data_IF_886861050788
#
_entry.id   IF_886861050788
#
_cell.length_a   1.000
_cell.length_b   1.000
_cell.length_c   1.000
_cell.angle_alpha   90.00
_cell.angle_beta   90.00
_cell.angle_gamma   90.00
#
_symmetry.space_group_name_H-M   'P 1'
#
loop_
_entity.id
_entity.type
_entity.pdbx_description
1 polymer ?
#
# COMPACT_ATOMS: atom_id res chain seq x y z
N UNK A 1 28.19 37.04 -3.68
CA UNK A 1 26.56 36.64 -3.42
C UNK A 1 26.32 37.41 -4.99
N UNK A 2 26.44 38.33 -5.66
CA UNK A 2 26.62 38.85 -6.86
C UNK A 2 26.77 38.21 -8.04
N UNK A 3 27.89 37.26 -8.52
CA UNK A 3 28.36 36.84 -9.12
C UNK A 3 27.39 35.51 -9.55
N UNK A 4 26.55 34.80 -8.50
CA UNK A 4 25.70 33.63 -7.99
C UNK A 4 24.13 33.90 -9.05
N UNK A 5 23.88 35.31 -8.23
CA UNK A 5 22.77 35.56 -9.15
C UNK A 5 23.03 36.55 -10.38
N UNK A 6 23.49 37.20 -10.34
CA UNK A 6 23.82 38.06 -12.42
C UNK A 6 24.45 37.37 -13.11
N UNK A 7 25.31 36.35 -13.06
CA UNK A 7 25.90 35.48 -13.69
C UNK A 7 25.27 34.23 -13.69
N UNK A 8 25.88 33.31 -13.26
CA UNK A 8 25.59 31.94 -13.13
C UNK A 8 24.22 31.19 -13.06
N UNK A 9 23.36 32.00 -12.51
CA UNK A 9 21.61 31.57 -12.05
C UNK A 9 21.46 31.56 -13.73
N UNK A 10 21.10 32.64 -14.20
CA UNK A 10 20.31 32.94 -15.58
C UNK A 10 21.43 32.62 -16.95
N UNK A 11 22.67 32.32 -16.36
CA UNK A 11 23.26 31.68 -17.59
C UNK A 11 22.87 29.64 -17.63
N UNK A 12 22.39 28.90 -16.33
CA UNK A 12 21.93 27.98 -15.67
C UNK A 12 20.82 27.43 -16.50
N UNK A 13 19.85 28.64 -16.18
CA UNK A 13 18.47 28.87 -16.55
C UNK A 13 18.56 28.67 -18.00
N UNK A 14 19.00 29.38 -18.69
CA UNK A 14 19.31 29.51 -20.34
C UNK A 14 19.70 28.06 -20.79
N UNK A 15 20.86 27.28 -20.32
CA UNK A 15 20.99 26.05 -20.79
C UNK A 15 20.37 25.43 -20.44
N UNK A 16 19.58 25.18 -19.01
CA UNK A 16 18.36 24.35 -19.01
C UNK A 16 17.23 24.50 -20.23
N UNK A 17 16.97 25.94 -20.09
CA UNK A 17 15.79 26.23 -21.23
C UNK A 17 16.33 25.49 -22.99
N UNK A 18 17.42 26.09 -22.97
CA UNK A 18 18.01 25.12 -24.35
C UNK A 18 17.94 23.68 -24.49
N UNK A 19 18.50 23.23 -23.41
CA UNK A 19 18.60 21.68 -23.16
C UNK A 19 16.75 20.98 -23.64
N UNK A 20 15.78 21.43 -22.91
CA UNK A 20 14.36 21.29 -23.19
C UNK A 20 13.94 21.53 -23.91
N UNK A 21 14.47 22.39 -24.86
CA UNK A 21 13.98 22.70 -26.13
C UNK A 21 14.03 22.06 -27.64
N UNK A 22 15.52 21.53 -27.11
CA UNK A 22 16.34 20.24 -28.22
C UNK A 22 15.65 18.87 -28.01
N UNK A 23 14.71 18.69 -26.86
CA UNK A 23 14.47 17.20 -26.51
C UNK A 23 13.16 17.08 -26.92
N UNK A 24 12.08 18.53 -27.37
CA UNK A 24 11.19 18.68 -28.01
C UNK A 24 11.19 18.07 -28.91
N UNK A 25 11.95 17.95 -30.06
CA UNK A 25 12.54 17.99 -31.68
C UNK A 25 12.53 16.37 -31.78
N UNK A 26 13.62 15.86 -30.86
CA UNK A 26 14.16 14.71 -31.19
C UNK A 26 13.40 13.23 -30.82
N UNK A 27 13.06 12.74 -31.44
CA UNK A 27 12.25 10.99 -31.30
C UNK A 27 12.02 10.55 -30.18
N UNK A 28 11.00 10.60 -29.32
CA UNK A 28 10.31 9.83 -28.55
C UNK A 28 10.43 8.48 -28.15
N UNK A 29 11.49 8.27 -28.26
CA UNK A 29 12.83 6.76 -27.83
C UNK A 29 12.86 6.84 -27.12
N UNK A 30 13.27 7.69 -25.82
CA UNK A 30 13.69 7.39 -24.21
C UNK A 30 13.35 8.66 -23.35
N UNK A 31 12.10 7.84 -22.87
CA UNK A 31 10.95 8.42 -21.89
C UNK A 31 12.64 8.78 -20.70
N UNK A 32 13.07 9.37 -20.27
CA UNK A 32 14.12 10.32 -19.49
C UNK A 32 13.33 10.69 -17.89
N UNK A 33 12.01 10.17 -17.58
CA UNK A 33 11.17 10.67 -16.57
C UNK A 33 10.88 9.04 -15.91
N UNK A 34 11.57 9.34 -14.84
CA UNK A 34 10.86 7.77 -13.86
C UNK A 34 9.58 8.14 -13.78
N UNK A 35 8.16 7.33 -13.97
CA UNK A 35 7.18 7.36 -12.94
C UNK A 35 6.49 6.44 -12.20
N UNK A 36 6.01 6.37 -11.07
CA UNK A 36 4.91 5.67 -9.96
C UNK A 36 4.68 4.63 -10.91
N UNK A 37 3.80 4.42 -12.23
CA UNK A 37 3.58 3.57 -12.63
C UNK A 37 4.77 2.79 -13.11
N UNK A 38 5.96 3.67 -14.00
CA UNK A 38 7.00 2.51 -14.59
C UNK A 38 7.63 2.33 -13.52
N UNK A 39 7.52 2.26 -12.28
CA UNK A 39 8.43 1.72 -11.17
C UNK A 39 7.26 0.18 -10.97
N UNK A 40 5.83 0.97 -10.74
CA UNK A 40 5.47 -0.31 -10.49
C UNK A 40 5.07 -1.61 -11.74
N UNK A 41 5.15 -1.28 -13.00
CA UNK A 41 5.65 -1.89 -14.20
C UNK A 41 6.50 -3.06 -13.99
N UNK A 42 7.65 -2.48 -13.19
CA UNK A 42 9.04 -3.35 -12.98
C UNK A 42 8.82 -4.02 -12.18
N UNK A 43 8.21 -3.66 -11.04
CA UNK A 43 7.44 -4.49 -9.69
C UNK A 43 6.49 -5.82 -10.50
N UNK A 44 5.59 -4.93 -10.78
CA UNK A 44 4.45 -5.86 -11.33
C UNK A 44 4.66 -7.53 -12.10
N UNK A 45 5.93 -7.33 -12.96
CA UNK A 45 6.91 -8.03 -13.59
C UNK A 45 7.74 -8.77 -12.94
N UNK A 46 8.11 -8.64 -11.82
CA UNK A 46 9.20 -9.07 -10.88
C UNK A 46 8.24 -10.02 -10.08
N UNK A 47 7.37 -9.50 -9.22
CA UNK A 47 6.82 -9.87 -8.47
C UNK A 47 5.37 -10.85 -8.59
N UNK A 48 4.51 -10.40 -9.93
CA UNK A 48 3.67 -10.89 -10.66
C UNK A 48 2.30 -10.34 -9.67
N UNK A 49 2.48 -9.14 -8.98
CA UNK A 49 1.31 -8.46 -8.39
C UNK A 49 1.14 -7.53 -9.36
N UNK A 50 -0.65 -7.79 -9.46
CA UNK A 50 -1.10 -6.20 -10.64
C UNK A 50 -0.49 -5.06 -10.42
N UNK A 51 -0.33 -4.19 -11.24
CA UNK A 51 -0.25 -2.43 -11.37
C UNK A 51 -1.50 -2.43 -11.01
N UNK A 52 -2.32 -2.62 -11.47
CA UNK A 52 -4.19 -1.91 -10.81
C UNK A 52 -3.85 -2.12 -9.33
N UNK A 53 -3.68 -3.05 -8.55
CA UNK A 53 -3.48 -3.20 -7.31
C UNK A 53 -2.63 -2.57 -6.47
N UNK A 54 -1.35 -2.37 -7.25
CA UNK A 54 -0.41 -1.40 -6.79
C UNK A 54 -0.94 -0.01 -6.60
N UNK A 55 -1.69 0.32 -7.38
CA UNK A 55 -2.27 1.69 -7.88
C UNK A 55 -3.29 1.63 -6.82
N UNK A 56 -3.48 1.02 -6.27
CA UNK A 56 -5.32 0.99 -5.79
C UNK A 56 -4.65 1.92 -4.17
N UNK A 57 -5.38 3.25 -3.86
CA UNK A 57 -5.78 3.59 -2.67
C UNK A 57 -5.56 2.91 -1.45
N UNK A 58 -4.88 2.84 -0.87
CA UNK A 58 -4.76 1.98 0.56
C UNK A 58 -6.26 2.71 1.25
N UNK A 59 -6.34 3.36 1.24
CA UNK A 59 -7.76 4.20 1.36
C UNK A 59 -8.19 3.35 0.96
N UNK A 60 -8.85 3.37 -0.31
CA UNK A 60 -9.94 2.88 -0.61
C UNK A 60 -10.34 1.19 -0.47
N UNK A 61 -9.39 0.55 -0.33
CA UNK A 61 -8.98 -0.59 -0.21
C UNK A 61 -9.67 -0.79 1.13
N UNK A 62 -9.32 -0.15 2.62
CA UNK A 62 -9.54 -0.14 3.69
C UNK A 62 -10.93 -0.05 3.90
N UNK A 63 -11.77 1.33 3.16
CA UNK A 63 -13.02 1.11 3.32
C UNK A 63 -13.63 0.04 2.53
N UNK A 64 -13.54 -0.85 2.00
CA UNK A 64 -14.02 -2.01 1.80
C UNK A 64 -13.37 -3.40 2.30
N UNK A 65 -12.91 -3.35 3.84
CA UNK A 65 -12.36 -4.01 4.21
C UNK A 65 -13.40 -5.12 4.43
N UNK A 66 -14.56 -4.64 5.61
CA UNK A 66 -15.32 -5.20 6.36
C UNK A 66 -16.39 -5.97 5.28
N UNK A 67 -16.60 -5.56 3.96
CA UNK A 67 -17.28 -6.41 2.88
C UNK A 67 -16.29 -7.61 2.14
N UNK A 68 -15.04 -7.29 2.18
CA UNK A 68 -14.19 -7.86 1.77
C UNK A 68 -13.84 -9.21 2.72
N UNK A 69 -13.76 -8.98 3.69
CA UNK A 69 -13.62 -10.34 4.94
C UNK A 69 -14.98 -11.19 5.23
N UNK A 70 -16.01 -10.63 4.55
CA UNK A 70 -17.32 -10.66 4.85
C UNK A 70 -17.87 -11.91 3.86
N UNK A 71 -16.86 -11.94 2.29
CA UNK A 71 -17.12 -12.90 0.96
C UNK A 71 -16.38 -14.45 1.81
N UNK A 72 -15.47 -14.51 2.93
CA UNK A 72 -14.92 -15.74 3.22
C UNK A 72 -15.17 -15.85 4.48
N UNK A 73 -15.46 -14.94 5.42
CA UNK A 73 -16.42 -15.20 6.20
C UNK A 73 -18.04 -15.17 6.95
N UNK A 74 -18.33 -16.07 6.91
CA UNK A 74 -20.23 -15.85 7.08
C UNK A 74 -20.46 -15.56 8.56
N UNK A 75 -21.26 -14.90 8.96
CA UNK A 75 -21.42 -14.34 10.16
C UNK A 75 -20.11 -13.93 10.86
N UNK A 76 -20.26 -13.07 12.10
CA UNK A 76 -19.16 -13.08 12.83
C UNK A 76 -18.67 -11.41 12.92
N UNK A 77 -20.02 -10.34 12.26
CA UNK A 77 -19.66 -9.30 12.09
C UNK A 77 -19.16 -8.37 12.91
N UNK A 78 -19.10 -8.99 14.56
CA UNK A 78 -18.54 -7.76 15.58
C UNK A 78 -17.21 -8.44 15.77
N UNK A 79 -16.42 -9.62 15.31
CA UNK A 79 -15.24 -9.51 15.42
C UNK A 79 -14.33 -8.86 14.21
N UNK A 80 -15.38 -9.16 12.77
CA UNK A 80 -14.82 -8.52 11.26
C UNK A 80 -14.52 -7.10 11.94
N UNK A 81 -15.49 -6.63 12.25
CA UNK A 81 -15.79 -4.87 12.87
C UNK A 81 -14.49 -4.54 14.20
N UNK A 82 -14.17 -4.97 14.65
CA UNK A 82 -13.17 -5.03 15.52
C UNK A 82 -11.71 -4.97 15.36
N UNK A 83 -11.44 -5.90 14.12
CA UNK A 83 -10.13 -5.76 13.16
C UNK A 83 -10.25 -4.75 12.02
N UNK A 84 -11.37 -4.42 11.52
CA UNK A 84 -11.16 -3.89 10.72
C UNK A 84 -11.02 -2.39 11.35
N UNK A 85 -11.44 -1.83 12.47
CA UNK A 85 -11.13 -0.78 13.33
C UNK A 85 -9.98 -0.56 13.71
N UNK A 86 -9.37 -1.45 14.51
CA UNK A 86 -7.88 -1.65 14.72
C UNK A 86 -7.02 -1.07 13.55
N UNK A 87 -7.01 -1.90 12.31
CA UNK A 87 -6.24 -1.78 11.24
C UNK A 87 -6.54 -0.31 10.60
N UNK A 88 -7.68 0.02 10.74
CA UNK A 88 -8.02 1.60 10.09
C UNK A 88 -7.57 2.51 11.27
N UNK A 89 -7.61 2.53 12.38
CA UNK A 89 -7.07 3.15 13.07
C UNK A 89 -5.33 3.36 12.93
N UNK A 90 -4.64 1.98 12.83
CA UNK A 90 -3.58 2.10 12.78
C UNK A 90 -2.72 2.44 11.80
N UNK A 91 -3.56 2.22 10.50
CA UNK A 91 -3.00 3.18 8.85
C UNK A 91 -3.06 4.77 8.71
N UNK A 92 -4.15 4.69 10.06
CA UNK A 92 -4.33 6.45 9.87
C UNK A 92 -3.45 7.15 11.44
N UNK A 93 -2.30 6.64 11.31
CA UNK A 93 -1.38 7.27 12.54
C UNK A 93 -2.25 7.70 13.74
N UNK A 94 -3.33 6.88 14.54
CA UNK A 94 -3.79 6.97 15.58
C UNK A 94 -3.49 6.10 16.42
N UNK A 95 -2.55 4.60 16.28
CA UNK A 95 -1.98 3.90 17.21
C UNK A 95 -0.77 4.03 17.58
N UNK A 96 -0.39 3.48 19.07
CA UNK A 96 1.17 3.63 18.95
C UNK A 96 2.11 2.83 18.71
N UNK A 97 2.86 3.93 17.97
CA UNK A 97 3.80 2.89 17.28
C UNK A 97 4.77 1.84 17.79
N UNK A 98 4.47 2.10 19.05
CA UNK A 98 5.41 1.08 19.78
C UNK A 98 4.49 -0.49 20.26
N UNK A 99 3.63 -0.20 19.82
CA UNK A 99 2.29 -1.42 19.84
C UNK A 99 1.95 -2.18 18.71
N UNK A 100 1.73 -3.84 18.41
CA UNK A 100 1.55 -4.17 17.13
C UNK A 100 -0.38 -3.67 16.82
N UNK A 101 -0.57 -3.78 15.39
CA UNK A 101 -1.29 -3.14 15.19
C UNK A 101 -2.63 -3.56 15.27
N UNK A 102 -2.80 -4.62 15.87
CA UNK A 102 -4.02 -5.00 16.82
C UNK A 102 -3.34 -6.46 17.40
N UNK A 103 -3.98 -7.16 18.89
CA UNK A 103 -3.84 -7.91 18.96
C UNK A 103 -5.46 -8.57 19.38
N UNK A 104 -5.84 -10.06 18.80
CA UNK A 104 -7.02 -10.04 19.19
C UNK A 104 -6.94 -11.70 19.78
N UNK A 105 -8.07 -11.93 20.61
CA UNK A 105 -8.39 -13.13 20.89
C UNK A 105 -9.67 -14.10 20.75
N UNK A 106 -9.71 -14.48 19.46
CA UNK A 106 -11.09 -15.26 19.19
C UNK A 106 -11.35 -16.41 19.71
N UNK A 107 -12.20 -15.89 20.79
CA UNK A 107 -13.09 -17.11 21.78
C UNK A 107 -14.21 -17.66 21.00
N UNK A 108 -14.71 -19.10 21.48
CA UNK A 108 -16.08 -19.50 20.59
C UNK A 108 -15.61 -20.65 20.62
N UNK A 109 -17.31 -21.28 19.86
CA UNK A 109 -16.75 -22.99 19.53
C UNK A 109 -16.19 -23.27 18.21
N UNK A 110 -15.12 -25.15 17.79
CA UNK A 110 -15.08 -25.25 17.22
C UNK A 110 -15.85 -25.18 15.48
N UNK A 111 -15.25 -24.48 14.37
CA UNK A 111 -15.61 -24.98 12.94
C UNK A 111 -16.47 -23.51 12.81
N UNK A 112 -16.98 -22.33 13.54
CA UNK A 112 -17.39 -21.14 13.07
C UNK A 112 -16.58 -20.06 12.65
N UNK A 113 -15.46 -20.23 12.13
CA UNK A 113 -14.45 -19.51 11.07
C UNK A 113 -14.09 -18.68 11.86
N UNK A 114 -13.35 -18.57 13.04
CA UNK A 114 -12.14 -18.44 13.84
C UNK A 114 -10.78 -18.28 12.80
N UNK A 115 -10.46 -19.39 12.09
CA UNK A 115 -9.38 -19.43 11.61
C UNK A 115 -9.43 -18.95 10.35
N UNK A 116 -10.72 -19.03 9.94
CA UNK A 116 -11.32 -18.50 8.82
C UNK A 116 -10.28 -17.36 8.54
N UNK A 117 -11.14 -16.26 9.85
CA UNK A 117 -11.23 -14.99 9.87
C UNK A 117 -9.52 -14.17 9.48
N UNK A 118 -8.60 -15.14 10.32
CA UNK A 118 -7.13 -14.86 10.69
C UNK A 118 -6.74 -15.00 9.17
N UNK A 119 -6.91 -16.06 8.19
CA UNK A 119 -6.80 -16.09 7.23
C UNK A 119 -7.10 -15.26 6.18
N UNK A 120 -8.60 -15.27 6.04
CA UNK A 120 -8.54 -14.10 5.07
C UNK A 120 -8.33 -12.46 5.81
N UNK A 121 -8.21 -12.18 6.59
CA UNK A 121 -7.63 -11.09 7.00
C UNK A 121 -5.70 -11.07 6.30
N UNK A 122 -4.96 -12.48 6.68
CA UNK A 122 -3.67 -12.28 6.38
C UNK A 122 -3.94 -12.28 4.64
N UNK A 123 -4.80 -12.69 3.67
CA UNK A 123 -5.12 -12.16 2.31
C UNK A 123 -5.30 -10.99 2.07
N UNK A 124 -6.58 -10.60 2.82
CA UNK A 124 -6.42 -8.95 2.30
C UNK A 124 -5.15 -7.87 2.71
N UNK A 125 -4.19 -8.41 3.24
CA UNK A 125 -3.64 -7.48 4.22
C UNK A 125 -2.09 -7.69 3.16
N UNK A 126 -1.62 -8.96 3.06
CA UNK A 126 -0.84 -9.06 2.49
C UNK A 126 -1.01 -10.12 0.70
N UNK A 127 -1.95 -9.92 0.64
CA UNK A 127 -2.23 -10.94 -0.71
C UNK A 127 -1.22 -12.65 -0.44
N UNK A 128 -1.18 -13.08 1.05
CA UNK A 128 -0.97 -14.29 1.20
C UNK A 128 -1.39 -14.64 2.42
N UNK A 129 -1.66 -16.10 2.18
CA UNK A 129 -2.48 -17.00 3.01
C UNK A 129 -1.32 -17.45 4.56
N UNK A 130 -0.49 -16.83 4.54
CA UNK A 130 0.80 -17.03 5.21
C UNK A 130 1.36 -15.60 5.86
N UNK A 131 0.87 -15.32 6.83
CA UNK A 131 0.73 -14.27 7.65
C UNK A 131 2.27 -13.68 8.04
N UNK A 132 2.93 -13.09 6.78
CA UNK A 132 4.46 -12.71 7.18
C UNK A 132 4.82 -11.37 7.76
N UNK A 133 3.61 -10.77 7.43
CA UNK A 133 3.47 -9.06 8.21
C UNK A 133 2.51 -8.96 9.62
N UNK A 134 3.69 -8.40 10.51
CA UNK A 134 3.65 -7.82 12.20
C UNK A 134 2.23 -7.85 13.02
N UNK A 135 1.03 -9.07 12.20
CA UNK A 135 0.01 -9.09 13.08
C UNK A 135 -0.24 -11.03 13.54
N UNK A 136 0.39 -10.50 15.07
CA UNK A 136 0.48 -12.00 15.62
C UNK A 136 -1.21 -12.45 15.75
N UNK A 137 -1.20 -12.21 15.23
CA UNK A 137 -2.76 -13.51 15.49
C UNK A 137 -2.58 -14.69 15.76
N UNK A 138 -2.85 -15.18 16.92
CA UNK A 138 -2.84 -16.54 17.84
C UNK A 138 -4.36 -17.01 17.75
N UNK A 139 -4.08 -18.07 17.18
CA UNK A 139 -5.23 -19.21 17.03
C UNK A 139 -5.28 -19.99 18.18
N UNK A 140 -5.99 -20.48 19.01
CA UNK A 140 -5.48 -20.84 20.35
C UNK A 140 -6.95 -21.84 19.99
N UNK A 141 -6.07 -22.73 19.44
CA UNK A 141 -6.67 -24.52 19.39
C UNK A 141 -7.68 -24.93 20.55
#
# INVERSE_FOLDING_TARGET
MSELQYGKIPELEKQLEAATQLEGKTMRLLRNKVTDAEIAEVLARWTGIPVSRMMESEREKLLRMEQELHHRVIAQNEAVDAVSNAIRRSRAGLADPNRPIGSFLFLGPTGVGKTELCKALANFMFDSDRGDGSVSICPSL
#
